data_IF_907452812131
#
_entry.id   IF_907452812131
#
_cell.length_a   1.000
_cell.length_b   1.000
_cell.length_c   1.000
_cell.angle_alpha   90.00
_cell.angle_beta   90.00
_cell.angle_gamma   90.00
#
_symmetry.space_group_name_H-M   'P 1'
#
loop_
_entity.id
_entity.type
_entity.pdbx_description
1 polymer ?
#
# COMPACT_ATOMS: atom_id res chain seq x y z
N UNK A 1 -13.95 22.77 32.64
CA UNK A 1 -12.64 21.86 32.64
C UNK A 1 -12.08 22.34 34.11
N UNK A 2 -11.81 21.33 34.56
CA UNK A 2 -10.76 21.98 36.48
C UNK A 2 -9.26 21.28 35.85
N UNK A 3 -8.30 22.69 36.19
CA UNK A 3 -7.01 22.68 35.72
C UNK A 3 -6.05 21.88 36.54
N UNK A 4 -5.12 20.83 36.61
CA UNK A 4 -4.66 20.20 37.00
C UNK A 4 -3.80 21.37 38.00
N UNK A 5 -3.56 20.96 39.43
CA UNK A 5 -2.04 21.63 40.30
C UNK A 5 -0.90 21.76 39.30
N UNK A 6 -0.33 22.52 39.61
CA UNK A 6 0.82 23.04 39.12
C UNK A 6 0.51 23.44 37.38
N UNK A 7 -0.20 23.61 36.99
CA UNK A 7 -0.68 23.93 35.11
C UNK A 7 -1.33 25.24 35.19
N UNK A 8 -1.26 25.79 33.66
CA UNK A 8 -1.76 26.72 33.37
C UNK A 8 -2.26 26.61 32.50
N UNK A 9 -4.03 26.90 31.78
CA UNK A 9 -4.41 26.52 30.98
C UNK A 9 -4.33 28.09 29.56
N UNK A 10 -4.20 28.02 28.53
CA UNK A 10 -4.86 29.35 27.64
C UNK A 10 -6.34 28.76 27.04
N UNK A 11 -6.50 30.46 26.32
CA UNK A 11 -7.69 30.44 25.94
C UNK A 11 -8.06 29.15 24.79
N UNK A 12 -6.96 28.15 24.25
CA UNK A 12 -7.37 27.40 23.55
C UNK A 12 -7.02 26.12 23.87
N UNK A 13 -6.97 26.10 25.72
CA UNK A 13 -7.18 24.66 25.91
C UNK A 13 -5.76 23.88 26.13
N UNK A 14 -4.72 24.44 25.51
CA UNK A 14 -3.58 24.34 26.04
C UNK A 14 -3.03 24.11 27.46
N UNK A 15 -2.27 23.34 28.02
CA UNK A 15 -1.85 23.10 29.36
C UNK A 15 -0.30 23.72 29.39
N UNK A 16 0.31 24.91 30.64
CA UNK A 16 1.77 24.65 30.48
C UNK A 16 1.80 24.59 31.90
N UNK A 17 2.93 24.43 32.23
CA UNK A 17 3.64 23.64 34.03
C UNK A 17 4.14 24.76 34.31
N UNK A 18 4.08 25.54 35.64
CA UNK A 18 4.22 26.30 36.46
C UNK A 18 5.66 27.02 36.01
N UNK A 19 6.46 25.88 36.29
CA UNK A 19 7.54 25.70 36.94
C UNK A 19 8.82 25.45 35.70
N UNK A 20 8.58 25.02 34.95
CA UNK A 20 9.09 24.43 33.86
C UNK A 20 8.48 25.22 31.86
N UNK A 21 9.68 25.99 31.12
CA UNK A 21 9.53 26.39 29.95
C UNK A 21 9.18 25.06 28.93
N UNK A 22 9.15 23.79 29.17
CA UNK A 22 9.59 22.63 28.55
C UNK A 22 7.81 22.58 27.52
N UNK A 23 7.22 23.51 27.17
CA UNK A 23 6.45 23.10 26.35
C UNK A 23 4.82 23.04 26.57
N UNK A 24 3.89 23.03 25.52
CA UNK A 24 2.46 22.96 25.92
C UNK A 24 2.43 21.68 26.30
N UNK A 25 1.79 21.21 27.41
CA UNK A 25 0.77 19.75 27.48
C UNK A 25 -0.71 19.71 27.69
N UNK A 26 -1.24 18.65 27.37
CA UNK A 26 -2.98 18.06 27.31
C UNK A 26 -3.18 16.88 27.80
N UNK A 27 -4.17 16.62 28.24
CA UNK A 27 -5.09 15.82 28.87
C UNK A 27 -4.77 14.79 27.52
N UNK A 28 -4.67 13.40 28.19
CA UNK A 28 -4.97 12.09 27.50
C UNK A 28 -6.34 11.70 28.19
N UNK A 29 -7.05 10.83 26.95
CA UNK A 29 -8.10 10.11 27.16
C UNK A 29 -8.51 9.73 28.75
N UNK A 30 -6.92 9.20 29.44
CA UNK A 30 -7.26 8.86 30.73
C UNK A 30 -7.48 9.75 31.40
N UNK A 31 -7.09 11.43 31.34
CA UNK A 31 -7.00 12.36 32.29
C UNK A 31 -5.85 12.72 32.41
N UNK A 32 -4.27 11.95 32.20
CA UNK A 32 -3.23 11.88 32.56
C UNK A 32 -2.60 13.73 31.43
N UNK A 33 -1.80 13.66 32.31
CA UNK A 33 -1.08 15.10 31.69
C UNK A 33 -0.19 14.73 30.66
N UNK A 34 -0.13 15.26 29.27
CA UNK A 34 1.16 14.31 28.35
C UNK A 34 1.46 15.73 27.63
N UNK A 35 2.99 15.72 27.10
CA UNK A 35 3.70 16.98 26.54
C UNK A 35 3.86 16.89 24.80
N UNK A 36 3.57 17.73 24.65
CA UNK A 36 3.56 17.65 22.95
C UNK A 36 2.41 18.04 21.86
N UNK A 37 2.10 17.94 21.11
CA UNK A 37 1.38 18.09 20.32
C UNK A 37 -0.13 16.83 20.12
N UNK A 38 -1.12 16.97 20.16
CA UNK A 38 -2.15 15.77 20.57
C UNK A 38 -2.45 15.13 19.30
N UNK A 39 -1.08 14.82 18.37
CA UNK A 39 -1.42 14.06 17.60
C UNK A 39 -0.17 12.33 17.96
N UNK A 40 -1.66 11.54 17.80
CA UNK A 40 -0.82 10.20 18.70
C UNK A 40 0.50 9.85 19.42
N UNK A 41 0.21 9.94 20.39
CA UNK A 41 1.94 9.93 21.11
C UNK A 41 1.88 8.32 21.44
N UNK A 42 2.22 7.50 20.58
CA UNK A 42 3.34 6.46 20.87
C UNK A 42 4.51 6.42 22.06
N UNK A 43 3.43 5.71 23.39
CA UNK A 43 4.81 5.82 24.67
C UNK A 43 5.83 4.27 23.96
N UNK A 44 7.22 4.71 24.30
CA UNK A 44 7.68 3.35 24.23
C UNK A 44 7.95 2.69 25.78
N UNK A 45 7.56 1.95 25.70
CA UNK A 45 7.51 0.92 27.31
C UNK A 45 8.34 1.63 28.17
N UNK A 46 9.32 2.27 27.99
CA UNK A 46 9.97 3.01 29.28
C UNK A 46 9.87 3.65 29.72
N UNK A 47 8.73 4.70 29.24
CA UNK A 47 8.23 5.82 29.95
C UNK A 47 8.73 7.07 30.33
N UNK A 48 9.38 7.49 29.63
CA UNK A 48 10.56 8.58 30.08
C UNK A 48 10.30 9.62 28.69
N UNK A 49 10.00 9.36 27.40
CA UNK A 49 10.08 10.50 26.59
C UNK A 49 8.93 10.14 25.21
N UNK A 50 8.05 10.74 25.06
CA UNK A 50 6.90 10.92 24.12
C UNK A 50 7.46 11.61 22.94
N UNK A 51 7.65 10.46 21.66
CA UNK A 51 8.50 11.39 20.55
C UNK A 51 7.15 11.76 19.87
N UNK A 52 6.83 12.81 19.54
CA UNK A 52 5.94 13.13 18.55
C UNK A 52 6.25 12.77 17.42
N UNK A 53 5.55 11.41 16.84
CA UNK A 53 5.66 10.46 15.43
C UNK A 53 4.70 11.54 14.94
N UNK A 54 5.23 12.23 14.03
CA UNK A 54 4.78 13.16 12.45
C UNK A 54 4.52 11.35 11.93
N UNK A 55 3.17 11.02 11.55
CA UNK A 55 2.88 10.59 10.74
C UNK A 55 2.94 10.73 9.40
N UNK A 56 3.63 11.28 8.65
CA UNK A 56 3.94 11.48 7.29
C UNK A 56 3.53 11.03 5.81
N UNK A 57 2.39 9.64 6.50
CA UNK A 57 1.88 8.81 5.66
C UNK A 57 2.82 7.65 5.18
N UNK A 58 4.16 7.47 5.53
CA UNK A 58 4.83 6.52 5.08
C UNK A 58 5.23 5.69 6.06
N UNK A 59 4.72 5.52 7.38
CA UNK A 59 4.62 4.54 8.10
C UNK A 59 5.56 3.10 8.02
N UNK A 60 4.72 2.68 6.63
CA UNK A 60 5.00 1.73 6.27
C UNK A 60 6.63 1.53 5.70
N UNK A 61 7.14 2.00 5.10
CA UNK A 61 8.04 2.19 4.26
C UNK A 61 9.46 2.19 5.33
N UNK A 62 9.12 3.52 6.37
CA UNK A 62 10.28 3.20 7.50
C UNK A 62 10.07 2.22 8.52
N UNK A 63 9.19 1.16 8.44
CA UNK A 63 8.76 0.32 9.57
C UNK A 63 9.36 -1.06 8.18
N UNK A 64 10.04 -0.82 7.28
CA UNK A 64 10.21 -1.65 6.62
C UNK A 64 8.75 -2.91 5.57
N UNK A 65 8.11 -2.13 5.85
CA UNK A 65 6.37 -3.00 5.33
C UNK A 65 5.86 -2.79 4.16
N UNK A 66 6.75 -1.73 3.17
CA UNK A 66 6.35 -2.10 2.36
C UNK A 66 7.30 -2.53 0.95
N UNK A 67 6.10 -2.88 0.17
CA UNK A 67 6.95 -3.73 -1.06
C UNK A 67 6.38 -3.71 -2.32
N UNK A 68 6.99 -4.08 -3.20
CA UNK A 68 6.67 -3.91 -4.52
C UNK A 68 6.67 -5.23 -5.15
N UNK A 69 6.24 -5.38 -6.33
CA UNK A 69 6.24 -6.28 -7.27
C UNK A 69 6.40 -5.94 -8.91
N UNK A 70 6.76 -6.05 -10.05
CA UNK A 70 7.06 -5.67 -11.24
C UNK A 70 6.81 -7.60 -12.20
N UNK A 71 6.28 -7.14 -13.35
CA UNK A 71 6.42 -8.62 -14.02
C UNK A 71 6.34 -8.14 -15.60
N UNK A 72 6.97 -8.16 -16.52
CA UNK A 72 6.73 -7.98 -18.13
C UNK A 72 6.13 -9.13 -18.72
N UNK A 73 4.74 -8.91 -19.27
CA UNK A 73 4.40 -9.54 -19.96
C UNK A 73 4.18 -9.28 -21.72
N UNK A 74 3.71 -10.25 -22.35
CA UNK A 74 3.35 -10.62 -23.52
C UNK A 74 2.37 -11.50 -24.11
N UNK A 75 0.69 -10.58 -24.35
CA UNK A 75 0.39 -11.26 -24.25
C UNK A 75 -0.53 -11.54 -25.79
N UNK A 76 -0.48 -12.92 -26.69
CA UNK A 76 -0.95 -13.24 -27.59
C UNK A 76 -2.39 -11.93 -28.03
N UNK A 77 -2.46 -12.00 -29.45
CA UNK A 77 -4.42 -11.58 -29.96
C UNK A 77 -4.86 -12.07 -29.03
N UNK A 78 -5.95 -11.32 -28.78
CA UNK A 78 -7.45 -11.86 -27.86
C UNK A 78 -7.42 -12.64 -27.36
N UNK A 79 -6.08 -12.47 -26.49
CA UNK A 79 -5.85 -13.60 -25.35
C UNK A 79 -6.11 -12.78 -23.92
N UNK A 80 -6.03 -13.27 -22.94
CA UNK A 80 -5.83 -12.59 -21.23
C UNK A 80 -4.64 -13.67 -20.96
N UNK A 81 -3.88 -13.00 -19.57
CA UNK A 81 -3.39 -13.23 -18.71
C UNK A 81 -3.48 -12.77 -17.08
N UNK A 82 -3.88 -13.63 -16.25
CA UNK A 82 -3.97 -12.89 -14.59
C UNK A 82 -2.78 -13.44 -14.34
N UNK A 83 -2.33 -12.38 -13.42
CA UNK A 83 -1.58 -12.19 -12.07
C UNK A 83 -2.39 -12.81 -10.79
N UNK A 84 -1.61 -13.60 -10.33
CA UNK A 84 -2.61 -13.64 -8.95
C UNK A 84 -1.65 -13.44 -7.67
N UNK A 85 -2.41 -12.86 -6.55
CA UNK A 85 -2.20 -12.48 -5.65
C UNK A 85 -2.32 -12.62 -4.08
N UNK A 86 -1.57 -13.79 -3.27
CA UNK A 86 -2.43 -14.26 -2.23
C UNK A 86 -1.77 -13.27 -0.67
N UNK A 87 -2.86 -12.31 -0.05
CA UNK A 87 -2.51 -11.85 0.50
C UNK A 87 -2.31 -12.25 2.24
N UNK A 88 -2.12 -12.79 2.86
CA UNK A 88 -1.98 -13.42 4.23
C UNK A 88 -2.36 -12.19 5.47
N UNK A 89 -2.08 -11.10 5.06
CA UNK A 89 -2.09 -10.00 6.17
C UNK A 89 -3.10 -9.14 5.41
N UNK A 90 -3.51 -7.84 6.03
CA UNK A 90 -3.99 -6.71 5.32
C UNK A 90 -3.41 -6.07 4.23
N UNK A 91 -3.43 -5.76 3.32
CA UNK A 91 -2.48 -4.71 2.57
C UNK A 91 -3.24 -3.82 2.03
N UNK A 92 -2.97 -2.51 1.91
CA UNK A 92 -2.76 -0.83 1.33
C UNK A 92 -2.28 -1.12 0.21
N UNK A 93 -2.75 -0.91 -0.68
CA UNK A 93 -2.22 -1.04 -2.62
C UNK A 93 -2.04 0.23 -2.60
N UNK A 94 -0.74 0.82 -2.48
CA UNK A 94 -0.72 2.24 -2.76
C UNK A 94 -0.52 2.68 -4.01
N UNK A 95 -0.24 1.56 -5.39
CA UNK A 95 -0.08 1.67 -6.55
C UNK A 95 -0.03 1.22 -7.07
N UNK A 96 -0.75 1.06 -8.19
CA UNK A 96 -1.26 -0.51 -9.35
C UNK A 96 -1.14 -0.01 -10.63
N UNK A 97 -0.23 -0.43 -11.77
CA UNK A 97 -0.12 0.81 -13.00
C UNK A 97 0.61 -0.61 -13.83
N UNK A 98 -0.33 -0.51 -14.77
CA UNK A 98 0.08 -1.30 -16.36
C UNK A 98 0.45 -0.16 -17.40
N UNK A 99 2.45 -0.22 -17.52
CA UNK A 99 2.73 0.59 -18.92
C UNK A 99 2.71 -0.48 -20.13
N UNK A 100 1.85 -0.28 -21.06
CA UNK A 100 1.81 -1.38 -22.09
C UNK A 100 2.54 0.02 -23.09
N UNK A 101 3.13 -1.06 -24.08
CA UNK A 101 4.17 -0.72 -24.62
C UNK A 101 3.43 -0.91 -26.66
N UNK A 102 3.29 -2.36 -27.08
CA UNK A 102 2.29 -2.78 -27.86
C UNK A 102 0.77 -2.96 -27.42
N UNK A 103 -0.32 -2.56 -28.53
CA UNK A 103 -1.35 -3.29 -28.39
C UNK A 103 -2.21 -2.50 -27.66
N UNK A 104 -3.48 -3.09 -27.52
CA UNK A 104 -4.61 -2.23 -26.83
C UNK A 104 -4.83 -3.27 -25.82
N UNK A 105 -5.15 -2.81 -24.49
CA UNK A 105 -5.70 -3.80 -23.29
C UNK A 105 -6.22 -3.24 -22.46
N UNK A 106 -7.04 -4.10 -21.94
CA UNK A 106 -7.84 -3.90 -20.77
C UNK A 106 -7.25 -4.46 -19.59
N UNK A 107 -7.30 -3.49 -18.43
CA UNK A 107 -6.63 -3.77 -16.91
C UNK A 107 -7.75 -4.76 -16.12
N UNK A 108 -7.81 -5.51 -15.06
CA UNK A 108 -9.18 -5.52 -14.34
C UNK A 108 -8.60 -6.15 -12.50
N UNK A 109 -8.77 -5.22 -11.81
CA UNK A 109 -8.40 -5.48 -10.41
C UNK A 109 -9.16 -6.53 -9.98
N UNK A 110 -9.34 -7.12 -9.54
CA UNK A 110 -11.03 -8.33 -8.86
C UNK A 110 -10.30 -9.09 -7.51
N UNK A 111 -11.52 -9.00 -6.50
CA UNK A 111 -11.20 -10.33 -5.53
C UNK A 111 -12.03 -11.06 -5.66
N UNK A 112 -11.40 -12.43 -4.99
CA UNK A 112 -12.10 -13.73 -5.34
C UNK A 112 -12.15 -13.94 -7.12
N UNK A 113 -12.82 -15.05 -7.33
CA UNK A 113 -13.02 -16.16 -8.29
C UNK A 113 -12.72 -17.04 -8.81
N UNK A 114 -12.71 -18.15 -9.48
CA UNK A 114 -12.30 -19.44 -9.85
C UNK A 114 -11.12 -19.47 -10.69
N UNK A 115 -10.20 -20.02 -10.22
CA UNK A 115 -8.87 -20.55 -10.99
C UNK A 115 -9.06 -21.30 -12.72
N UNK A 116 -9.27 -21.40 -13.80
CA UNK A 116 -9.43 -21.71 -14.78
C UNK A 116 -7.98 -22.60 -15.44
N UNK A 117 -7.26 -21.97 -15.03
CA UNK A 117 -6.10 -22.80 -15.07
C UNK A 117 -4.76 -22.38 -14.12
N UNK A 118 -3.45 -23.47 -13.78
CA UNK A 118 -2.63 -23.04 -12.37
C UNK A 118 -1.90 -21.80 -13.13
N UNK A 119 -1.37 -21.47 -11.66
CA UNK A 119 -0.79 -20.35 -11.53
C UNK A 119 0.91 -21.12 -11.38
N UNK A 120 1.85 -20.77 -12.45
CA UNK A 120 3.13 -21.45 -12.26
C UNK A 120 3.91 -20.79 -12.16
N UNK A 121 4.26 -19.51 -12.24
CA UNK A 121 5.63 -18.77 -12.32
C UNK A 121 5.25 -18.07 -11.41
N UNK A 122 6.15 -17.96 -10.04
CA UNK A 122 6.33 -16.92 -9.19
C UNK A 122 6.70 -15.44 -9.63
N UNK A 123 6.03 -14.33 -9.28
CA UNK A 123 6.66 -12.99 -9.36
C UNK A 123 7.52 -12.20 -8.25
N UNK A 124 8.67 -12.17 -8.42
CA UNK A 124 9.84 -11.42 -7.05
C UNK A 124 8.82 -10.25 -6.22
N UNK A 125 8.54 -10.62 -5.17
CA UNK A 125 7.98 -9.90 -4.15
C UNK A 125 9.90 -9.39 -3.62
N UNK A 126 9.77 -7.26 -3.74
CA UNK A 126 10.77 -7.15 -3.74
C UNK A 126 10.21 -5.86 -1.99
N UNK A 127 11.33 -5.88 -1.12
CA UNK A 127 11.22 -4.80 -0.54
C UNK A 127 11.74 -3.38 -0.66
N UNK A 128 10.99 -1.86 -0.55
CA UNK A 128 11.07 -0.69 -1.22
C UNK A 128 12.12 -0.03 -0.32
N UNK A 129 12.20 0.11 0.55
CA UNK A 129 13.36 0.08 1.99
C UNK A 129 14.09 -0.87 2.19
N UNK A 130 15.51 -0.91 1.84
CA UNK A 130 16.81 -1.70 1.73
C UNK A 130 17.47 -1.23 3.39
N UNK A 131 17.41 0.06 3.93
CA UNK A 131 18.24 0.62 4.58
C UNK A 131 18.24 -0.24 5.73
N UNK A 132 19.78 -0.02 6.51
CA UNK A 132 20.52 -0.72 7.83
C UNK A 132 19.25 -0.88 8.91
N UNK A 133 18.36 0.42 8.75
CA UNK A 133 17.45 0.82 10.25
C UNK A 133 16.33 0.66 10.24
N UNK A 134 15.91 -0.46 8.74
CA UNK A 134 14.65 -0.86 8.56
C UNK A 134 14.99 -3.01 9.78
N UNK A 135 13.37 -3.06 10.23
CA UNK A 135 13.73 -4.51 10.32
C UNK A 135 13.74 -5.38 9.39
N UNK A 136 15.06 -6.24 8.88
CA UNK A 136 15.20 -6.72 7.86
C UNK A 136 14.43 -8.00 8.11
N UNK A 137 13.97 -8.86 9.85
CA UNK A 137 13.27 -9.79 9.70
C UNK A 137 12.14 -9.97 9.29
N UNK A 138 11.38 -8.70 8.99
CA UNK A 138 10.32 -9.18 8.63
C UNK A 138 9.75 -9.10 6.78
N UNK A 139 9.20 -10.04 6.31
CA UNK A 139 9.72 -10.73 5.04
C UNK A 139 8.02 -10.75 4.69
N UNK A 140 7.60 -10.57 3.48
CA UNK A 140 6.18 -9.80 2.58
C UNK A 140 5.51 -11.60 3.23
N UNK A 141 3.89 -11.03 3.21
CA UNK A 141 3.15 -12.02 3.76
C UNK A 141 2.07 -11.98 2.46
N UNK A 142 2.60 -11.10 1.47
CA UNK A 142 2.26 -11.01 -0.03
C UNK A 142 2.89 -12.20 -0.86
N UNK A 143 2.07 -13.10 -1.33
CA UNK A 143 2.80 -14.06 -2.48
C UNK A 143 2.07 -13.64 -4.13
N UNK A 144 2.56 -13.76 -5.35
CA UNK A 144 2.30 -13.14 -6.70
C UNK A 144 3.03 -14.18 -7.70
N UNK A 145 1.51 -14.45 -8.39
CA UNK A 145 2.45 -15.88 -9.23
C UNK A 145 1.84 -15.47 -10.67
N UNK A 146 2.07 -15.77 -11.77
CA UNK A 146 1.51 -15.78 -12.98
C UNK A 146 1.11 -16.74 -14.20
N UNK A 147 1.27 -16.23 -15.11
CA UNK A 147 0.74 -17.85 -16.25
C UNK A 147 -0.67 -18.34 -15.63
N UNK A 148 -1.50 -17.74 -14.56
CA UNK A 148 -2.98 -18.61 -14.74
C UNK A 148 -3.97 -18.04 -15.53
N UNK A 149 -5.20 -18.07 -15.36
CA UNK A 149 -6.19 -17.46 -16.09
C UNK A 149 -7.32 -17.53 -14.79
N UNK A 150 -8.40 -16.79 -14.77
CA UNK A 150 -9.42 -16.49 -13.61
C UNK A 150 -10.63 -16.22 -14.17
N UNK A 151 -11.52 -16.48 -14.07
CA UNK A 151 -13.07 -16.11 -14.45
C UNK A 151 -13.51 -16.06 -12.91
N UNK A 152 -15.17 -14.79 -13.08
CA UNK A 152 -15.67 -14.61 -12.27
C UNK A 152 -14.85 -13.36 -11.05
N UNK A 153 -15.57 -13.70 -9.54
CA UNK A 153 -14.40 -12.85 -8.73
C UNK A 153 -15.07 -10.61 -8.79
N UNK A 154 -15.06 -9.99 -7.36
CA UNK A 154 -15.95 -8.99 -7.67
C UNK A 154 -14.73 -8.21 -8.36
N UNK A 155 -15.22 -6.89 -8.89
CA UNK A 155 -14.08 -6.30 -9.57
C UNK A 155 -14.17 -5.05 -8.97
N UNK A 156 -12.91 -4.42 -8.52
CA UNK A 156 -12.49 -3.50 -7.88
C UNK A 156 -12.26 -2.33 -8.41
N UNK A 157 -11.35 -2.47 -9.53
CA UNK A 157 -11.15 -1.75 -10.65
C UNK A 157 -10.64 -2.04 -11.92
N UNK A 158 -10.54 -0.97 -13.25
CA UNK A 158 -10.84 -1.63 -14.22
C UNK A 158 -10.63 -0.16 -14.90
N UNK A 159 -9.62 -0.52 -16.50
CA UNK A 159 -9.42 0.54 -17.10
C UNK A 159 -8.55 -0.08 -18.57
N UNK A 160 -8.09 0.67 -19.44
CA UNK A 160 -8.43 0.40 -20.66
C UNK A 160 -6.67 1.05 -21.21
N UNK A 161 -5.74 0.73 -21.66
CA UNK A 161 -4.56 1.46 -22.21
C UNK A 161 -4.54 1.16 -23.27
N UNK A 162 -4.56 2.37 -24.95
CA UNK A 162 -4.07 2.17 -25.89
C UNK A 162 -2.82 2.70 -26.06
N UNK A 163 -1.89 1.79 -26.34
CA UNK A 163 -0.46 2.18 -27.00
C UNK A 163 -0.77 2.71 -28.56
N UNK A 164 -1.00 3.93 -29.06
CA UNK A 164 -1.19 4.78 -30.08
C UNK A 164 0.09 4.19 -30.91
N UNK A 165 -0.23 4.03 -32.34
CA UNK A 165 1.04 4.05 -33.09
C UNK A 165 2.62 4.65 -33.11
N UNK A 166 3.00 5.02 -31.66
CA UNK A 166 4.04 5.30 -31.41
C UNK A 166 4.58 5.30 -30.16
N UNK A 167 5.85 4.32 -30.65
CA UNK A 167 6.81 3.74 -29.21
C UNK A 167 6.82 4.34 -27.92
N UNK A 168 5.85 5.33 -27.38
CA UNK A 168 5.70 5.91 -26.24
C UNK A 168 4.89 4.53 -25.41
N UNK A 169 5.39 4.28 -24.52
CA UNK A 169 4.39 3.70 -23.69
C UNK A 169 3.68 4.57 -23.08
N UNK A 170 1.95 3.70 -23.01
CA UNK A 170 0.72 4.57 -22.13
C UNK A 170 0.90 3.57 -20.82
N UNK A 171 0.70 4.48 -19.55
CA UNK A 171 0.81 3.74 -17.90
C UNK A 171 -1.02 4.05 -17.92
N UNK A 172 -1.28 3.53 -17.56
CA UNK A 172 -2.33 3.63 -17.00
C UNK A 172 -2.76 2.61 -15.43
N UNK A 173 -3.42 3.52 -14.34
CA UNK A 173 -3.86 2.89 -13.06
C UNK A 173 -4.54 3.47 -12.14
N UNK A 174 -4.77 2.94 -10.96
CA UNK A 174 -4.46 3.49 -9.92
C UNK A 174 -3.88 4.10 -9.07
N UNK A 175 -3.96 5.44 -9.05
CA UNK A 175 -3.12 6.39 -7.98
C UNK A 175 -3.93 6.75 -6.54
N UNK A 176 -5.19 5.98 -6.33
CA UNK A 176 -6.22 6.08 -5.57
C UNK A 176 -5.69 4.64 -4.45
N UNK A 177 -5.33 4.75 -3.28
CA UNK A 177 -5.01 3.57 -2.51
C UNK A 177 -6.21 2.74 -2.16
N UNK A 178 -5.63 1.63 -1.88
CA UNK A 178 -7.11 0.66 -1.93
C UNK A 178 -6.79 -0.25 -0.70
N UNK A 179 -7.73 -0.18 -0.28
CA UNK A 179 -7.10 -1.11 1.38
C UNK A 179 -8.10 -2.93 1.11
N UNK A 180 -7.45 -3.58 0.84
CA UNK A 180 -7.46 -4.62 0.75
C UNK A 180 -7.34 -5.68 1.85
N UNK A 181 -8.61 -6.35 2.38
CA UNK A 181 -8.50 -7.21 3.31
C UNK A 181 -7.61 -8.84 3.26
N UNK A 182 -7.11 -9.44 4.05
CA UNK A 182 -6.67 -10.34 3.87
C UNK A 182 -7.22 -11.36 3.09
N UNK A 183 -6.97 -12.48 1.37
CA UNK A 183 -7.74 -13.22 0.70
C UNK A 183 -6.95 -13.03 -1.09
N UNK A 184 -7.20 -13.53 -1.66
CA UNK A 184 -6.32 -13.97 -3.31
C UNK A 184 -7.26 -12.88 -3.66
N UNK A 185 -6.83 -12.01 -4.53
CA UNK A 185 -6.60 -11.20 -5.18
C UNK A 185 -5.91 -11.06 -6.92
N UNK A 186 -6.55 -10.70 -8.08
CA UNK A 186 -6.00 -11.13 -9.49
C UNK A 186 -6.22 -9.64 -10.43
N UNK A 187 -5.10 -9.28 -10.95
CA UNK A 187 -5.18 -8.44 -11.99
C UNK A 187 -4.99 -9.29 -13.39
N UNK A 188 -6.20 -9.10 -14.24
CA UNK A 188 -6.75 -9.90 -15.38
C UNK A 188 -6.04 -8.44 -16.20
N UNK A 189 -4.95 -8.92 -17.20
CA UNK A 189 -4.53 -8.07 -18.54
C UNK A 189 -5.75 -8.89 -19.96
N UNK A 190 -6.28 -8.02 -20.62
CA UNK A 190 -6.63 -8.62 -21.38
C UNK A 190 -6.23 -8.30 -22.80
N UNK A 191 -5.78 -8.38 -24.00
CA UNK A 191 -5.37 -8.18 -24.89
C UNK A 191 -6.64 -7.82 -25.57
N UNK A 192 -6.76 -6.97 -26.42
CA UNK A 192 -8.19 -6.28 -27.07
C UNK A 192 -8.05 -5.71 -28.69
N UNK A 193 -6.35 -6.24 -28.63
CA UNK A 193 -6.61 -6.05 -30.26
C UNK A 193 -6.14 -7.63 -30.89
N UNK A 194 -5.58 -7.14 -32.08
CA UNK A 194 -5.45 -8.38 -33.03
C UNK A 194 -3.90 -8.38 -33.27
N UNK A 195 -3.21 -8.10 -32.85
CA UNK A 195 -1.82 -8.03 -32.25
C UNK A 195 -1.24 -8.07 -30.75
N UNK A 196 -0.18 -9.07 -30.86
CA UNK A 196 0.69 -9.24 -29.53
C UNK A 196 0.42 -7.66 -28.32
N UNK A 197 0.27 -8.01 -27.12
CA UNK A 197 0.11 -6.94 -26.55
C UNK A 197 1.52 -7.06 -25.54
N UNK A 198 2.48 -5.98 -25.39
CA UNK A 198 3.68 -5.85 -24.19
C UNK A 198 3.40 -4.97 -23.63
N UNK A 199 3.94 -5.27 -22.67
CA UNK A 199 4.19 -3.93 -21.22
C UNK A 199 5.25 -4.67 -20.01
N UNK A 200 4.76 -3.95 -18.87
CA UNK A 200 5.37 -3.96 -17.42
C UNK A 200 4.05 -4.06 -16.65
N UNK A 201 3.77 -4.80 -15.98
CA UNK A 201 2.93 -4.43 -14.65
C UNK A 201 3.95 -3.62 -13.23
N UNK A 202 3.10 -3.06 -12.47
CA UNK A 202 4.22 -2.58 -11.32
C UNK A 202 2.61 -2.63 -10.15
N UNK A 203 3.08 -3.11 -9.38
CA UNK A 203 2.23 -2.87 -7.55
C UNK A 203 3.23 -2.40 -6.70
N UNK A 204 3.08 -1.50 -5.89
CA UNK A 204 3.34 -1.02 -4.42
C UNK A 204 2.21 -1.02 -3.64
N UNK A 205 2.95 -1.79 -2.59
CA UNK A 205 1.44 -1.68 -1.13
C UNK A 205 1.91 -1.92 0.23
N UNK A 206 1.40 -1.80 0.92
CA UNK A 206 1.91 -1.57 2.28
C UNK A 206 1.37 -2.76 3.30
N UNK A 207 2.17 -3.28 3.92
CA UNK A 207 1.21 -4.73 4.56
C UNK A 207 1.03 -4.21 6.08
N UNK A 208 -0.16 -4.21 6.64
CA UNK A 208 -0.79 -3.71 8.06
C UNK A 208 -0.84 -5.36 8.72
N UNK A 209 -0.23 -6.13 9.12
CA UNK A 209 -0.41 -7.26 10.46
C UNK A 209 -1.10 -6.92 11.51
#
# INVERSE_FOLDING_TARGET
MTIPAGYKCNQWGWFWKEDDNSGPYFLDRSGNMCQGFPSRFITDGDGAYGRLRVDVGQTGFFAGREFMAFHEYSIPAEQSIAIRAIAAVAVYLQQFTVDNWEGYVRVELRAGGTETSSFTTDIPVMRTNNTPTVDMSYTSQVNMDNNGTVTGGTLLDVYQINSGNKSEGVSGGSSDPIGMPVGTYYIVISNLSNQPAKGVFKARWEERP
#
